data_IF_065302591845
#
_entry.id   IF_065302591845
#
_cell.length_a   1.000
_cell.length_b   1.000
_cell.length_c   1.000
_cell.angle_alpha   90.00
_cell.angle_beta   90.00
_cell.angle_gamma   90.00
#
_symmetry.space_group_name_H-M   'P 1'
#
loop_
_entity.id
_entity.type
_entity.pdbx_description
1 polymer ?
#
# COMPACT_ATOMS: atom_id res chain seq x y z
N UNK A 1 8.66 64.07 -58.07
CA UNK A 1 8.03 65.12 -57.25
C UNK A 1 7.39 64.75 -55.90
N UNK A 2 8.07 65.79 -55.28
CA UNK A 2 7.56 66.11 -53.69
C UNK A 2 6.16 65.68 -53.26
N UNK A 3 6.01 65.37 -52.47
CA UNK A 3 4.63 66.03 -51.54
C UNK A 3 4.88 65.43 -49.85
N UNK A 4 5.60 66.04 -48.87
CA UNK A 4 4.88 65.64 -47.35
C UNK A 4 3.65 65.96 -47.09
N UNK A 5 2.51 65.08 -46.42
CA UNK A 5 2.13 65.74 -45.40
C UNK A 5 1.89 64.87 -44.09
N UNK A 6 1.86 65.32 -42.80
CA UNK A 6 1.66 64.86 -41.40
C UNK A 6 0.11 65.23 -41.11
N UNK A 7 -0.22 63.98 -40.25
CA UNK A 7 -1.13 64.24 -39.31
C UNK A 7 -1.64 63.52 -38.18
N UNK A 8 -1.80 64.18 -36.93
CA UNK A 8 -1.77 63.97 -35.35
C UNK A 8 -2.92 62.71 -35.45
N UNK A 9 -2.57 61.92 -34.25
CA UNK A 9 -2.49 61.57 -32.98
C UNK A 9 -4.25 61.74 -32.89
N UNK A 10 -4.85 60.62 -32.36
CA UNK A 10 -5.72 60.04 -31.08
C UNK A 10 -5.30 58.74 -30.27
N UNK A 11 -4.82 59.27 -29.14
CA UNK A 11 -4.91 57.69 -28.38
C UNK A 11 -5.72 57.93 -27.51
N UNK A 12 -6.37 56.78 -27.69
CA UNK A 12 -8.20 56.01 -26.74
C UNK A 12 -7.52 55.61 -25.91
N UNK A 13 -7.54 55.56 -24.53
CA UNK A 13 -6.95 54.49 -23.13
C UNK A 13 -8.04 53.90 -22.74
N UNK A 14 -8.24 52.77 -23.16
CA UNK A 14 -9.56 52.49 -22.84
C UNK A 14 -9.44 51.53 -21.32
N UNK A 15 -9.89 52.13 -20.22
CA UNK A 15 -9.47 51.44 -18.77
C UNK A 15 -10.22 50.17 -18.79
N UNK A 16 -9.23 49.26 -18.38
CA UNK A 16 -9.61 47.64 -18.76
C UNK A 16 -9.57 47.52 -16.92
N UNK A 17 -10.33 47.38 -16.24
CA UNK A 17 -10.69 47.32 -14.83
C UNK A 17 -10.71 45.60 -14.95
N UNK A 18 -9.20 45.04 -13.94
CA UNK A 18 -9.12 43.32 -13.75
C UNK A 18 -8.98 43.67 -12.54
N UNK A 19 -10.66 43.15 -11.90
CA UNK A 19 -11.30 42.67 -10.73
C UNK A 19 -9.72 41.05 -10.82
N UNK A 20 -9.09 41.71 -9.83
CA UNK A 20 -8.51 40.39 -9.29
C UNK A 20 -9.09 39.84 -8.11
N UNK A 21 -10.18 38.99 -8.39
CA UNK A 21 -10.44 37.95 -7.12
C UNK A 21 -9.06 37.41 -6.46
N UNK A 22 -8.13 38.20 -5.60
CA UNK A 22 -7.45 37.47 -4.58
C UNK A 22 -8.12 36.28 -3.76
N UNK A 23 -8.55 35.25 -4.35
CA UNK A 23 -8.82 33.90 -3.42
C UNK A 23 -8.00 33.80 -2.29
N UNK A 24 -7.89 33.45 -1.00
CA UNK A 24 -6.52 33.45 -0.08
C UNK A 24 -6.20 32.39 -0.23
N UNK A 25 -4.44 31.67 -1.05
CA UNK A 25 -4.79 30.77 -0.47
C UNK A 25 -4.63 30.31 0.91
N UNK A 26 -5.45 29.73 1.42
CA UNK A 26 -5.67 28.35 2.44
C UNK A 26 -4.59 27.67 2.24
N UNK A 27 -3.14 28.11 3.08
CA UNK A 27 -1.92 27.73 3.25
C UNK A 27 -2.08 26.51 4.40
N UNK A 28 -2.89 25.50 3.96
CA UNK A 28 -2.71 24.04 4.71
C UNK A 28 -1.24 24.00 5.26
N UNK A 29 -0.99 23.63 6.46
CA UNK A 29 0.40 23.17 6.86
C UNK A 29 0.68 21.97 5.41
N UNK A 30 1.74 22.47 5.59
CA UNK A 30 3.05 20.90 4.74
C UNK A 30 2.71 19.98 5.62
N UNK A 31 2.95 19.26 6.47
CA UNK A 31 2.63 18.11 7.10
C UNK A 31 0.80 17.08 6.98
N UNK A 32 -0.07 18.12 6.95
CA UNK A 32 -1.29 18.26 6.26
C UNK A 32 -1.25 17.41 4.86
N UNK A 33 -0.39 18.13 3.89
CA UNK A 33 -0.44 17.66 2.26
C UNK A 33 0.53 16.30 2.37
N UNK A 34 1.12 15.97 3.07
CA UNK A 34 2.32 14.88 3.37
C UNK A 34 1.57 14.11 3.27
N UNK A 35 0.27 14.02 4.90
CA UNK A 35 -0.47 12.87 5.53
C UNK A 35 -1.66 12.57 4.49
N UNK A 36 -2.15 13.44 4.29
CA UNK A 36 -3.15 13.78 2.52
C UNK A 36 -2.82 12.68 1.52
N UNK A 37 -1.21 13.08 0.68
CA UNK A 37 -0.43 12.47 -0.08
C UNK A 37 -0.45 10.80 0.34
N UNK A 38 -0.08 10.34 1.20
CA UNK A 38 0.19 9.01 2.26
C UNK A 38 -1.18 8.38 2.22
N UNK A 39 -1.86 8.71 2.31
CA UNK A 39 -3.47 8.35 2.51
C UNK A 39 -3.81 8.21 1.01
N UNK A 40 -3.67 8.98 0.36
CA UNK A 40 -4.37 8.79 -1.07
C UNK A 40 -2.91 7.50 -2.20
N UNK A 41 -2.08 7.36 -2.35
CA UNK A 41 -0.90 6.76 -2.38
C UNK A 41 -1.38 5.62 -1.37
N UNK A 42 -1.75 4.86 -0.71
CA UNK A 42 -2.09 3.67 0.42
C UNK A 42 -3.09 3.34 -0.42
N UNK A 43 -3.99 3.95 -0.57
CA UNK A 43 -5.49 3.60 -0.78
C UNK A 43 -4.96 3.00 -2.67
N UNK A 44 -4.24 3.65 -3.24
CA UNK A 44 -4.07 3.58 -4.67
C UNK A 44 -3.30 2.20 -4.35
N UNK A 45 -2.12 1.99 -3.71
CA UNK A 45 -1.44 0.36 -3.79
C UNK A 45 -2.53 -0.43 -3.91
N UNK A 46 -3.12 0.00 -2.90
CA UNK A 46 -3.97 -1.47 -2.43
C UNK A 46 -5.13 -1.54 -3.40
N UNK A 47 -5.69 -0.60 -4.64
CA UNK A 47 -6.33 -1.27 -5.53
C UNK A 47 -5.81 -1.86 -6.43
N UNK A 48 -4.35 -1.40 -6.58
CA UNK A 48 -3.70 -2.13 -7.61
C UNK A 48 -3.34 -3.34 -6.92
N UNK A 49 -3.33 -4.02 -6.46
CA UNK A 49 -3.35 -5.17 -5.19
C UNK A 49 -4.79 -5.85 -5.81
N UNK A 50 -5.58 -5.33 -5.53
CA UNK A 50 -7.30 -6.02 -5.48
C UNK A 50 -7.06 -5.98 -7.13
N UNK A 51 -6.98 -5.38 -7.86
CA UNK A 51 -7.01 -5.57 -9.20
C UNK A 51 -6.03 -6.43 -10.11
N UNK A 52 -5.00 -6.93 -9.53
CA UNK A 52 -3.60 -7.40 -10.04
C UNK A 52 -4.30 -9.02 -10.11
N UNK A 53 -4.29 -9.52 -11.42
CA UNK A 53 -4.23 -10.80 -11.83
C UNK A 53 -3.47 -12.04 -11.32
N UNK A 54 -2.44 -11.54 -10.65
CA UNK A 54 -1.22 -12.04 -10.55
C UNK A 54 -0.97 -12.22 -8.12
N UNK A 55 -2.05 -12.05 -8.34
CA UNK A 55 -2.63 -11.92 -6.61
C UNK A 55 -3.86 -12.29 -6.31
N UNK A 56 -3.54 -13.46 -5.83
CA UNK A 56 -5.31 -13.75 -5.30
C UNK A 56 -4.70 -13.70 -3.42
N UNK A 57 -5.89 -12.99 -2.84
CA UNK A 57 -6.37 -12.45 -2.13
C UNK A 57 -7.22 -13.72 -0.91
N UNK A 58 -7.28 -14.37 0.16
CA UNK A 58 -7.90 -15.35 1.17
C UNK A 58 -8.94 -14.95 1.46
N UNK A 59 -10.21 -14.84 1.11
CA UNK A 59 -11.21 -14.74 1.48
C UNK A 59 -11.91 -15.09 3.20
N UNK A 60 -11.01 -16.07 3.51
CA UNK A 60 -10.84 -17.48 5.19
C UNK A 60 -9.79 -17.60 5.34
N UNK A 61 -10.13 -17.08 6.73
CA UNK A 61 -8.42 -17.63 7.44
C UNK A 61 -8.52 -19.08 7.50
N UNK A 62 -6.41 -19.23 7.34
CA UNK A 62 -6.47 -20.80 7.21
C UNK A 62 -6.68 -21.66 8.48
N UNK A 63 -6.78 -21.12 9.52
CA UNK A 63 -7.43 -21.22 11.11
C UNK A 63 -8.87 -21.90 10.82
N UNK A 64 -9.56 -21.59 10.16
CA UNK A 64 -11.21 -21.74 10.12
C UNK A 64 -11.86 -20.88 10.76
N UNK A 65 -11.15 -19.66 11.35
CA UNK A 65 -11.92 -18.92 12.04
C UNK A 65 -12.80 -17.47 11.01
N UNK A 66 -13.59 -17.01 11.06
CA UNK A 66 -14.56 -15.96 10.38
C UNK A 66 -14.70 -14.89 10.75
N UNK A 67 -14.23 -13.84 10.35
CA UNK A 67 -14.31 -12.63 10.91
C UNK A 67 -14.38 -12.19 10.02
N UNK A 68 -13.84 -10.31 9.50
CA UNK A 68 -13.73 -9.30 8.55
C UNK A 68 -12.09 -8.79 8.62
N UNK A 69 -11.50 -9.70 8.94
CA UNK A 69 -10.34 -9.57 9.12
C UNK A 69 -9.58 -10.14 7.85
N UNK A 70 -9.90 -10.93 7.05
CA UNK A 70 -8.81 -11.84 6.25
C UNK A 70 -8.49 -10.74 5.25
N UNK A 71 -7.31 -11.52 4.65
CA UNK A 71 -6.32 -10.66 3.77
C UNK A 71 -7.18 -9.75 2.67
N UNK A 72 -8.55 -10.39 1.62
CA UNK A 72 -8.94 -9.74 1.01
C UNK A 72 -9.64 -8.35 1.88
N UNK A 73 -10.51 -8.72 2.91
CA UNK A 73 -10.93 -7.94 3.58
C UNK A 73 -10.24 -6.54 4.08
N UNK A 74 -8.76 -6.71 4.27
CA UNK A 74 -7.73 -5.74 4.90
C UNK A 74 -7.37 -5.22 3.85
N UNK A 75 -6.71 -5.67 2.57
CA UNK A 75 -6.63 -5.00 1.31
C UNK A 75 -7.68 -3.82 0.58
N UNK A 76 -8.89 -4.38 0.73
CA UNK A 76 -10.45 -3.81 0.47
C UNK A 76 -10.76 -2.60 1.36
N UNK A 77 -10.12 -2.57 2.61
CA UNK A 77 -10.70 -1.93 3.65
C UNK A 77 -9.60 -0.56 3.54
N UNK A 78 -8.32 -1.28 2.98
CA UNK A 78 -6.97 0.27 2.90
C UNK A 78 -7.50 0.49 1.67
N UNK A 79 -8.04 0.08 0.43
CA UNK A 79 -8.34 0.49 -1.14
C UNK A 79 -9.39 1.35 -0.76
N UNK A 80 -10.34 1.42 -0.02
CA UNK A 80 -11.35 2.23 0.58
C UNK A 80 -10.97 3.80 1.40
N UNK A 81 -9.67 3.60 1.62
CA UNK A 81 -9.23 4.52 2.67
C UNK A 81 -9.42 4.46 4.17
N UNK A 82 -9.75 2.88 4.66
CA UNK A 82 -10.43 2.87 5.73
C UNK A 82 -8.97 1.71 6.68
N UNK A 83 -8.56 2.25 7.94
CA UNK A 83 -7.19 0.95 8.62
C UNK A 83 -8.38 -0.49 8.20
N UNK A 84 -7.19 -1.32 8.37
CA UNK A 84 -7.41 -2.88 7.99
C UNK A 84 -7.33 -3.52 9.81
N UNK A 85 -8.76 -4.08 9.57
CA UNK A 85 -9.26 -4.78 10.82
C UNK A 85 -7.70 -6.15 11.86
N UNK A 86 -7.93 -5.68 12.44
CA UNK A 86 -7.42 -7.15 12.61
C UNK A 86 -8.27 -7.84 13.47
N UNK A 87 -8.12 -9.04 13.91
CA UNK A 87 -9.18 -10.18 13.93
C UNK A 87 -8.67 -9.89 15.46
N UNK A 88 -10.12 -10.47 16.32
CA UNK A 88 -9.97 -10.54 17.89
C UNK A 88 -10.23 -12.04 18.56
N UNK A 89 -9.44 -12.75 18.49
CA UNK A 89 -9.22 -14.43 19.31
C UNK A 89 -8.15 -14.48 18.81
N UNK A 90 -7.86 -15.41 20.19
CA UNK A 90 -6.56 -15.68 20.51
C UNK A 90 -5.74 -15.04 20.65
N UNK A 91 -4.44 -14.83 20.36
CA UNK A 91 -3.67 -13.85 20.73
C UNK A 91 -3.69 -12.17 19.89
N UNK A 92 -4.89 -12.74 18.58
CA UNK A 92 -5.06 -11.56 18.20
C UNK A 92 -5.93 -10.33 18.93
N UNK A 93 -5.33 -8.88 19.31
CA UNK A 93 -5.22 -8.14 20.01
C UNK A 93 -7.18 -7.29 19.66
N UNK A 94 -7.23 -7.69 18.53
CA UNK A 94 -8.57 -6.66 18.16
C UNK A 94 -8.07 -5.50 17.02
N UNK A 95 -9.23 -4.81 17.07
CA UNK A 95 -8.98 -2.78 16.59
C UNK A 95 -8.54 -3.26 15.02
N UNK A 96 -7.61 -2.05 14.90
CA UNK A 96 -7.34 -1.60 13.84
C UNK A 96 -5.90 -1.18 13.25
N UNK A 97 -5.35 -1.32 11.99
CA UNK A 97 -4.15 -0.33 11.30
C UNK A 97 -4.29 -0.13 10.00
N UNK A 98 -2.86 0.76 9.96
CA UNK A 98 -2.76 1.24 8.53
C UNK A 98 -1.62 0.31 7.75
N UNK A 99 -2.35 -0.23 7.31
CA UNK A 99 -0.47 -0.77 6.48
C UNK A 99 0.07 -0.35 5.82
N UNK A 100 1.66 -0.70 6.15
CA UNK A 100 2.49 0.18 5.40
C UNK A 100 2.93 0.50 4.00
N UNK A 101 3.00 1.74 3.95
CA UNK A 101 3.14 2.20 2.19
C UNK A 101 4.38 1.17 1.65
N UNK A 102 5.61 1.10 2.29
CA UNK A 102 6.59 0.29 2.22
C UNK A 102 6.51 -0.92 1.89
N UNK A 103 5.59 -1.96 2.35
CA UNK A 103 4.83 -2.99 1.99
C UNK A 103 4.27 -2.86 1.24
N UNK A 104 3.15 -2.15 0.84
CA UNK A 104 2.16 -2.31 -0.35
C UNK A 104 3.06 -1.57 -1.48
N UNK A 105 4.13 -1.14 -1.38
CA UNK A 105 4.93 -0.67 -2.82
C UNK A 105 5.85 -2.23 -3.09
N UNK A 106 5.78 -2.77 -1.71
CA UNK A 106 7.07 -3.77 -2.51
C UNK A 106 6.03 -5.22 -2.91
N UNK A 107 4.80 -5.42 -2.44
CA UNK A 107 4.05 -6.05 -2.89
C UNK A 107 3.91 -6.45 -4.49
N UNK A 108 3.32 -4.34 -4.85
CA UNK A 108 3.17 -4.54 -6.14
C UNK A 108 4.61 -4.49 -6.99
N UNK A 109 5.74 -4.07 -6.68
CA UNK A 109 7.03 -4.50 -7.11
C UNK A 109 7.33 -5.78 -7.84
N UNK A 110 6.66 -6.84 -6.68
CA UNK A 110 7.03 -8.05 -7.50
C UNK A 110 6.22 -8.41 -7.92
N UNK A 111 5.04 -7.97 -8.36
CA UNK A 111 4.01 -8.41 -9.27
C UNK A 111 4.37 -8.12 -10.75
N UNK A 112 5.49 -6.72 -10.63
CA UNK A 112 5.97 -5.94 -11.68
C UNK A 112 7.30 -7.26 -12.35
N UNK A 113 8.33 -7.55 -11.30
CA UNK A 113 8.92 -8.31 -11.40
C UNK A 113 8.26 -10.07 -11.75
N UNK A 114 7.08 -10.37 -12.31
CA UNK A 114 6.51 -11.37 -12.85
C UNK A 114 6.25 -12.43 -11.94
N UNK A 115 6.33 -11.93 -10.26
CA UNK A 115 5.88 -12.75 -9.23
C UNK A 115 4.85 -12.66 -9.36
N UNK A 116 3.89 -14.18 -9.06
CA UNK A 116 2.62 -14.37 -8.77
C UNK A 116 2.46 -15.21 -7.33
N UNK A 117 1.16 -14.67 -6.99
CA UNK A 117 1.01 -15.20 -5.06
C UNK A 117 -0.04 -15.05 -4.67
N UNK A 118 -0.26 -16.24 -3.42
CA UNK A 118 -1.83 -15.73 -2.81
C UNK A 118 -1.33 -15.41 -1.41
N UNK A 119 -1.51 -14.22 -1.44
CA UNK A 119 -2.11 -13.97 0.43
C UNK A 119 -2.83 -14.67 0.88
N UNK A 120 -2.48 -15.12 2.18
CA UNK A 120 -3.38 -15.34 3.40
C UNK A 120 -3.64 -15.14 4.20
N UNK A 121 -3.04 -13.90 4.89
CA UNK A 121 -2.71 -13.38 6.26
C UNK A 121 -2.30 -11.92 5.98
N UNK A 122 -2.52 -10.34 6.58
CA UNK A 122 -2.42 -8.74 6.49
C UNK A 122 -1.99 -8.65 7.87
N UNK A 123 -3.20 -8.08 8.57
CA UNK A 123 -3.36 -7.87 9.42
C UNK A 123 -4.38 -8.74 10.71
N UNK A 124 -5.23 -9.59 9.64
CA UNK A 124 -5.70 -10.61 10.67
C UNK A 124 -5.58 -11.80 11.19
N UNK A 125 -5.97 -12.58 11.71
CA UNK A 125 -5.17 -13.86 12.10
C UNK A 125 -4.99 -13.56 13.45
N UNK A 126 -4.24 -15.20 14.41
CA UNK A 126 -4.09 -15.23 15.41
C UNK A 126 -2.19 -15.77 15.63
N UNK A 127 -1.68 -14.90 15.32
CA UNK A 127 -0.36 -14.87 15.65
C UNK A 127 0.27 -14.59 17.12
N UNK A 128 1.99 -14.69 16.96
CA UNK A 128 2.39 -14.29 18.43
C UNK A 128 2.23 -12.74 19.29
N UNK A 129 2.09 -12.78 20.60
CA UNK A 129 1.58 -11.29 21.07
C UNK A 129 1.86 -9.90 20.29
N UNK A 130 3.10 -10.30 20.11
CA UNK A 130 3.88 -8.85 19.13
C UNK A 130 4.56 -8.90 17.48
N UNK A 131 3.69 -9.92 17.21
CA UNK A 131 3.62 -9.90 15.86
C UNK A 131 3.32 -8.67 14.52
N UNK A 132 3.92 -8.81 13.83
CA UNK A 132 4.23 -7.76 12.68
C UNK A 132 2.61 -7.48 12.22
N UNK A 133 2.03 -8.45 12.03
CA UNK A 133 1.11 -8.21 11.10
C UNK A 133 0.03 -6.95 12.41
N UNK A 134 0.11 -6.94 13.35
CA UNK A 134 -0.89 -6.20 14.23
C UNK A 134 -0.09 -4.87 13.92
N UNK A 135 1.13 -4.60 13.34
CA UNK A 135 1.56 -3.35 13.04
C UNK A 135 1.14 -3.11 11.74
N UNK A 136 0.37 -3.74 11.06
CA UNK A 136 -0.11 -3.53 9.41
C UNK A 136 1.14 -3.52 8.71
N UNK A 137 2.68 -4.11 8.88
CA UNK A 137 4.08 -4.34 8.61
C UNK A 137 3.93 -5.68 8.03
N UNK A 138 2.95 -6.93 7.71
CA UNK A 138 3.63 -8.12 7.25
C UNK A 138 2.64 -8.61 6.78
N UNK A 139 2.85 -9.30 6.04
CA UNK A 139 1.83 -10.74 4.96
C UNK A 139 2.66 -11.96 4.99
N UNK A 140 1.23 -12.92 5.00
CA UNK A 140 2.00 -14.55 4.75
C UNK A 140 1.65 -14.66 3.38
N UNK A 141 2.75 -15.59 2.32
CA UNK A 141 1.97 -16.41 1.35
C UNK A 141 1.60 -17.63 1.74
N UNK A 142 1.04 -18.37 0.74
CA UNK A 142 0.80 -20.21 0.58
C UNK A 142 0.88 -20.40 -1.04
N UNK A 143 1.07 -20.01 -1.42
CA UNK A 143 1.24 -20.01 -2.93
C UNK A 143 2.21 -18.95 -3.66
N UNK A 144 2.99 -19.48 -4.64
CA UNK A 144 3.70 -19.09 -5.44
C UNK A 144 4.44 -19.52 -6.14
N UNK A 145 4.31 -18.38 -7.56
CA UNK A 145 4.33 -18.76 -8.87
C UNK A 145 3.41 -20.10 -9.46
N UNK A 146 2.25 -20.56 -8.79
CA UNK A 146 1.62 -21.15 -8.85
C UNK A 146 1.49 -21.99 -8.70
N UNK A 147 2.59 -22.50 -7.47
CA UNK A 147 2.94 -23.74 -7.01
C UNK A 147 2.75 -23.38 -5.18
N UNK A 148 2.24 -24.60 -4.58
CA UNK A 148 2.21 -24.61 -2.82
C UNK A 148 3.55 -24.07 -2.64
N UNK A 149 3.38 -23.54 -1.43
CA UNK A 149 4.38 -23.10 -0.55
C UNK A 149 5.53 -24.16 -0.02
N UNK A 150 6.31 -24.69 -0.18
CA UNK A 150 6.94 -25.66 1.09
C UNK A 150 8.19 -26.02 0.56
N UNK A 151 8.98 -26.88 1.72
CA UNK A 151 10.30 -27.67 1.29
C UNK A 151 10.72 -28.37 -0.13
N UNK A 152 11.92 -27.61 -0.32
CA UNK A 152 11.90 -27.51 -1.56
C UNK A 152 11.10 -27.25 -2.78
N UNK A 153 10.42 -26.31 -2.35
CA UNK A 153 9.76 -25.25 -3.14
C UNK A 153 10.82 -24.04 -4.22
N UNK A 154 11.41 -23.93 -5.31
CA UNK A 154 12.48 -23.60 -6.31
C UNK A 154 12.71 -22.35 -5.53
N UNK A 155 11.53 -21.28 -5.66
CA UNK A 155 11.77 -20.17 -5.39
C UNK A 155 11.58 -19.07 -4.17
N UNK A 156 11.25 -19.88 -3.14
CA UNK A 156 10.56 -19.14 -1.97
C UNK A 156 12.02 -18.50 -1.55
N UNK A 157 13.08 -18.67 -1.21
CA UNK A 157 14.14 -18.57 -0.83
C UNK A 157 14.49 -17.19 -1.57
N UNK A 158 14.60 -17.24 -2.97
CA UNK A 158 14.74 -15.94 -3.68
C UNK A 158 13.33 -14.88 -3.91
N UNK A 159 12.28 -15.13 -3.56
CA UNK A 159 11.47 -14.43 -3.05
C UNK A 159 11.20 -13.87 -1.49
N UNK A 160 11.92 -14.61 -0.68
CA UNK A 160 12.27 -13.97 0.53
C UNK A 160 13.57 -12.78 0.57
N UNK A 161 14.29 -13.05 -0.30
CA UNK A 161 15.78 -12.26 -0.65
C UNK A 161 15.55 -11.11 -1.17
N UNK A 162 14.57 -11.28 -2.13
CA UNK A 162 13.81 -10.06 -2.60
C UNK A 162 13.06 -9.15 -2.01
N UNK A 163 12.40 -9.84 -1.06
CA UNK A 163 11.42 -8.70 -0.03
C UNK A 163 12.53 -8.42 1.35
N UNK A 164 14.09 -8.83 1.69
CA UNK A 164 14.22 -8.10 1.97
C UNK A 164 15.44 -6.72 1.18
N UNK A 165 15.65 -7.21 -0.17
CA UNK A 165 16.07 -6.15 -0.53
C UNK A 165 15.13 -5.00 -0.72
N UNK A 166 13.67 -5.30 -0.65
CA UNK A 166 12.38 -4.15 -0.85
C UNK A 166 11.93 -3.63 0.40
N UNK A 167 13.06 -4.07 1.96
CA UNK A 167 13.12 -3.90 3.03
C UNK A 167 12.47 -4.45 4.38
N UNK A 168 12.38 -5.70 3.78
CA UNK A 168 11.71 -6.69 5.09
C UNK A 168 13.11 -6.69 5.64
N UNK A 169 12.75 -6.84 7.28
CA UNK A 169 13.83 -7.25 7.92
C UNK A 169 13.30 -8.67 8.80
N UNK A 170 11.91 -9.44 8.19
CA UNK A 170 11.84 -10.42 8.73
C UNK A 170 10.87 -11.36 7.85
N UNK A 171 12.15 -12.33 7.72
CA UNK A 171 11.07 -13.31 6.25
C UNK A 171 11.56 -14.72 6.61
N UNK A 172 10.39 -15.31 6.95
CA UNK A 172 10.30 -16.39 7.47
C UNK A 172 9.85 -17.08 6.57
N UNK A 173 10.04 -18.70 6.12
CA UNK A 173 9.53 -19.71 5.53
C UNK A 173 9.67 -20.89 6.12
N UNK A 174 9.61 -21.91 4.72
CA UNK A 174 9.90 -23.81 4.72
C UNK A 174 11.11 -23.96 6.00
N UNK A 175 11.40 -24.25 6.88
CA UNK A 175 12.40 -24.55 7.91
C UNK A 175 12.73 -23.54 8.73
N UNK A 176 12.02 -22.88 8.94
CA UNK A 176 11.54 -21.65 10.35
C UNK A 176 10.57 -22.44 10.49
N UNK A 177 10.27 -22.21 12.18
CA UNK A 177 9.68 -22.94 12.75
C UNK A 177 7.99 -22.52 13.07
N UNK A 178 7.14 -23.13 12.65
CA UNK A 178 6.06 -22.70 12.09
C UNK A 178 5.74 -21.97 11.31
N UNK A 179 6.42 -22.53 10.04
CA UNK A 179 6.46 -22.00 8.90
C UNK A 179 6.57 -22.75 7.73
N UNK A 180 6.00 -24.35 7.74
CA UNK A 180 6.70 -25.12 6.63
C UNK A 180 5.85 -25.26 5.34
N UNK A 181 4.93 -24.02 5.59
CA UNK A 181 3.77 -24.34 4.65
C UNK A 181 3.10 -22.93 3.92
N UNK A 182 4.33 -22.02 4.62
CA UNK A 182 4.13 -20.62 4.41
C UNK A 182 4.70 -19.63 3.79
N UNK A 183 5.32 -18.48 3.52
CA UNK A 183 6.33 -17.32 3.85
C UNK A 183 5.82 -16.32 4.04
N UNK A 184 6.84 -16.10 5.70
CA UNK A 184 5.82 -14.48 6.31
C UNK A 184 6.89 -13.80 5.85
N UNK A 185 6.48 -12.49 5.46
CA UNK A 185 7.28 -11.33 5.43
C UNK A 185 6.88 -10.35 6.20
N UNK A 186 7.74 -9.30 6.63
CA UNK A 186 7.12 -7.85 7.30
C UNK A 186 8.96 -7.11 7.59
N UNK A 187 7.78 -5.58 7.35
CA UNK A 187 8.80 -4.48 7.30
C UNK A 187 9.08 -4.04 8.72
N UNK A 188 10.14 -3.23 9.12
CA UNK A 188 9.97 -2.50 10.25
C UNK A 188 8.48 -1.85 10.68
N UNK A 189 8.72 -2.07 11.85
CA UNK A 189 7.45 -1.26 12.77
C UNK A 189 8.08 0.41 12.29
N UNK A 190 6.79 1.09 12.16
CA UNK A 190 6.99 2.67 12.35
C UNK A 190 7.58 3.02 13.79
N UNK A 191 8.55 4.03 13.71
CA UNK A 191 9.37 4.54 14.65
C UNK A 191 7.85 5.31 15.32
N UNK A 192 7.91 5.09 16.58
CA UNK A 192 6.51 5.93 17.41
C UNK A 192 6.81 7.36 17.35
#
# INVERSE_FOLDING_TARGET
MLRTSFALLVISIGSAVFLSSTAPLSANPPGKRLAGAHSAERRALARSILSSPQISLLEYHVSGNRDQATALHNIEQTANGKPAKCSYYGNAPGGSTKLSITMLRAINQLVREGYSFRITEVAGGSHSSRSRHYAGVAFDIDFLNGRKVKWGHPTYRRFMQRCRELGATETLGPGSSGHSTHVHIAWPRPKL
#
